data_IF_166591574029
#
_entry.id   IF_166591574029
#
_cell.length_a   1.000
_cell.length_b   1.000
_cell.length_c   1.000
_cell.angle_alpha   90.00
_cell.angle_beta   90.00
_cell.angle_gamma   90.00
#
_symmetry.space_group_name_H-M   'P 1'
#
loop_
_entity.id
_entity.type
_entity.pdbx_description
1 polymer ?
#
# COMPACT_ATOMS: atom_id res chain seq x y z
N UNK A 1 -24.55 44.36 80.98
CA UNK A 1 -25.89 44.55 81.42
C UNK A 1 -27.40 43.97 80.60
N UNK A 2 -28.25 42.85 81.14
CA UNK A 2 -29.25 42.82 80.76
C UNK A 2 -29.96 42.74 79.72
N UNK A 3 -30.57 41.52 79.33
CA UNK A 3 -31.92 41.15 78.86
C UNK A 3 -32.55 41.06 77.38
N UNK A 4 -32.49 39.75 76.43
CA UNK A 4 -34.03 39.13 76.93
C UNK A 4 -35.13 39.58 76.16
N UNK A 5 -35.85 38.69 74.80
CA UNK A 5 -36.81 38.16 74.64
C UNK A 5 -37.48 39.66 73.74
N UNK A 6 -38.81 39.55 73.16
CA UNK A 6 -39.47 38.58 72.61
C UNK A 6 -40.05 38.49 70.99
N UNK A 7 -39.93 37.39 70.25
CA UNK A 7 -41.19 36.73 69.45
C UNK A 7 -41.73 37.85 68.40
N UNK A 8 -42.06 36.77 66.81
CA UNK A 8 -42.90 37.49 65.81
C UNK A 8 -42.88 36.21 64.64
N UNK A 9 -44.21 35.12 64.66
CA UNK A 9 -44.24 34.23 63.49
C UNK A 9 -43.71 34.43 62.23
N UNK A 10 -43.29 33.40 61.65
CA UNK A 10 -43.79 32.17 61.17
C UNK A 10 -44.54 32.21 60.17
N UNK A 11 -43.32 31.34 58.80
CA UNK A 11 -44.10 30.77 57.56
C UNK A 11 -43.23 29.89 57.21
N UNK A 12 -43.62 28.44 57.13
CA UNK A 12 -42.99 27.28 56.89
C UNK A 12 -43.23 27.03 55.42
N UNK A 13 -41.92 26.96 54.97
CA UNK A 13 -41.70 25.95 53.49
C UNK A 13 -40.46 24.60 53.42
N UNK A 14 -41.25 23.82 54.50
CA UNK A 14 -40.19 22.71 54.13
C UNK A 14 -39.95 21.52 52.69
N UNK A 15 -38.84 21.57 52.34
CA UNK A 15 -38.80 20.58 51.20
C UNK A 15 -37.44 20.10 51.45
N UNK A 16 -37.78 18.33 51.80
CA UNK A 16 -36.44 17.54 52.06
C UNK A 16 -35.61 17.19 50.74
N UNK A 17 -34.28 16.89 50.88
CA UNK A 17 -33.52 16.20 50.52
C UNK A 17 -33.93 15.36 49.14
N UNK A 18 -33.07 15.40 48.66
CA UNK A 18 -32.30 13.76 47.49
C UNK A 18 -30.64 14.38 46.82
N UNK A 19 -30.13 13.80 47.99
CA UNK A 19 -28.57 13.96 47.63
C UNK A 19 -28.52 12.11 46.77
N UNK A 20 -28.88 12.52 45.92
CA UNK A 20 -28.65 11.14 44.54
C UNK A 20 -27.00 11.27 44.37
N UNK A 21 -25.96 10.73 44.98
CA UNK A 21 -24.78 10.16 44.51
C UNK A 21 -25.12 8.90 43.12
N UNK A 22 -25.16 9.73 41.85
CA UNK A 22 -25.12 9.24 40.70
C UNK A 22 -23.33 9.09 40.01
N UNK A 23 -23.03 8.26 40.15
CA UNK A 23 -21.91 7.68 39.62
C UNK A 23 -21.60 7.84 38.01
N UNK A 24 -21.20 8.75 37.68
CA UNK A 24 -20.98 9.24 36.33
C UNK A 24 -19.52 8.47 35.53
N UNK A 25 -20.34 7.25 34.86
CA UNK A 25 -19.47 6.60 34.21
C UNK A 25 -19.37 7.25 32.59
N UNK A 26 -17.63 7.39 32.74
CA UNK A 26 -17.70 8.06 31.32
C UNK A 26 -17.76 6.77 30.34
N UNK A 27 -19.05 7.33 29.91
CA UNK A 27 -19.68 6.49 28.25
C UNK A 27 -18.73 7.00 27.33
N UNK A 28 -17.92 6.02 27.43
CA UNK A 28 -16.78 6.17 25.93
C UNK A 28 -18.20 5.79 24.95
N UNK A 29 -18.06 6.99 24.73
CA UNK A 29 -18.82 6.96 22.90
C UNK A 29 -17.82 6.25 22.18
N UNK A 30 -18.34 5.42 22.01
CA UNK A 30 -16.76 5.10 20.60
C UNK A 30 -17.27 6.12 19.42
N UNK A 31 -16.59 7.16 19.72
CA UNK A 31 -15.78 8.19 18.35
C UNK A 31 -15.43 7.11 17.60
N UNK A 32 -16.85 6.58 16.96
CA UNK A 32 -16.21 6.27 15.25
C UNK A 32 -15.31 7.43 14.71
N UNK A 33 -14.51 6.98 14.48
CA UNK A 33 -13.32 7.78 13.31
C UNK A 33 -13.94 7.85 11.83
N UNK A 34 -14.71 8.84 12.17
CA UNK A 34 -15.52 9.43 11.03
C UNK A 34 -14.41 10.07 10.25
N UNK A 35 -13.20 9.22 9.52
CA UNK A 35 -11.93 9.44 8.27
C UNK A 35 -12.72 10.16 7.46
N UNK A 36 -12.47 11.57 7.09
CA UNK A 36 -12.72 12.54 6.17
C UNK A 36 -12.64 11.44 4.96
N UNK A 37 -13.60 11.84 3.84
CA UNK A 37 -13.83 11.53 2.84
C UNK A 37 -12.81 11.79 1.94
N UNK A 38 -12.41 10.57 1.45
CA UNK A 38 -10.57 10.66 0.26
C UNK A 38 -11.10 10.53 -0.85
N UNK A 39 -10.30 11.21 -1.52
CA UNK A 39 -10.52 11.72 -3.21
C UNK A 39 -9.24 11.81 -3.57
N UNK A 40 -8.99 10.52 -4.95
CA UNK A 40 -8.13 10.09 -5.72
C UNK A 40 -8.36 10.36 -7.37
N UNK A 41 -7.31 10.62 -8.28
CA UNK A 41 -7.24 10.13 -9.42
C UNK A 41 -6.56 9.28 -9.90
N UNK A 42 -7.13 7.97 -10.40
CA UNK A 42 -6.25 6.69 -10.60
C UNK A 42 -5.08 6.84 -12.06
N UNK A 43 -4.85 5.67 -12.09
CA UNK A 43 -3.33 6.33 -13.44
C UNK A 43 -4.26 5.99 -14.94
N UNK A 44 -5.61 5.31 -14.84
CA UNK A 44 -7.01 5.57 -15.64
C UNK A 44 -7.26 6.98 -16.18
N UNK A 45 -6.82 8.21 -15.33
CA UNK A 45 -7.57 8.88 -15.04
C UNK A 45 -8.84 9.26 -14.31
N UNK A 46 -9.63 7.95 -13.79
CA UNK A 46 -10.82 7.90 -13.41
C UNK A 46 -10.92 8.47 -11.78
N UNK A 47 -11.89 9.41 -11.38
CA UNK A 47 -11.81 10.06 -10.31
C UNK A 47 -12.61 9.09 -9.71
N UNK A 48 -11.70 8.13 -7.77
CA UNK A 48 -12.66 7.26 -6.91
C UNK A 48 -12.60 8.65 -5.63
N UNK A 49 -13.72 7.95 -5.04
CA UNK A 49 -14.49 8.68 -3.70
C UNK A 49 -14.56 7.65 -2.68
N UNK A 50 -14.07 7.77 -1.54
CA UNK A 50 -13.97 6.92 -0.57
C UNK A 50 -14.80 7.96 0.63
N UNK A 51 -15.63 6.81 1.14
CA UNK A 51 -16.41 7.31 2.64
C UNK A 51 -15.59 8.36 3.67
N UNK A 52 -15.12 6.98 3.83
CA UNK A 52 -13.57 7.02 4.40
C UNK A 52 -12.02 6.58 3.97
N UNK A 53 -10.87 6.62 4.45
CA UNK A 53 -9.65 5.60 4.48
C UNK A 53 -10.16 4.36 4.72
N UNK A 54 -9.76 3.18 3.77
CA UNK A 54 -9.88 2.07 3.31
C UNK A 54 -9.67 0.90 4.15
N UNK A 55 -9.83 0.46 4.84
CA UNK A 55 -9.43 -1.10 6.08
C UNK A 55 -9.77 -2.64 5.13
N UNK A 56 -10.44 -2.19 4.48
CA UNK A 56 -10.81 -3.75 3.94
C UNK A 56 -10.32 -3.50 2.52
N UNK A 57 -9.16 -3.74 2.34
CA UNK A 57 -8.08 -3.81 0.66
C UNK A 57 -8.37 -5.26 0.30
N UNK A 58 -8.83 -4.95 -1.27
CA UNK A 58 -7.89 -6.34 -1.85
C UNK A 58 -6.95 -5.89 -2.47
N UNK A 59 -6.11 -6.61 -3.35
CA UNK A 59 -4.89 -6.05 -4.08
C UNK A 59 -4.75 -7.23 -5.74
N UNK A 60 -4.87 -7.47 -6.51
CA UNK A 60 -5.11 -8.06 -7.33
C UNK A 60 -3.68 -8.20 -8.03
N UNK A 61 -2.88 -7.69 -7.88
CA UNK A 61 -1.12 -7.63 -8.23
C UNK A 61 -0.58 -7.80 -6.99
N UNK A 62 1.12 -8.35 -7.09
CA UNK A 62 1.93 -8.40 -5.88
C UNK A 62 2.98 -6.86 -5.47
N UNK A 63 2.64 -6.00 -6.05
CA UNK A 63 3.10 -4.52 -5.82
C UNK A 63 1.96 -3.53 -4.87
N UNK A 64 1.11 -3.95 -4.83
CA UNK A 64 -0.20 -3.20 -4.23
C UNK A 64 -0.04 -4.06 -2.98
N UNK A 65 0.10 -5.41 -2.96
CA UNK A 65 0.31 -6.33 -1.59
C UNK A 65 1.24 -5.86 -1.04
N UNK A 66 2.64 -5.62 -1.29
CA UNK A 66 3.46 -4.84 -0.85
C UNK A 66 3.52 -3.85 -0.30
N UNK A 67 3.16 -2.76 -0.73
CA UNK A 67 2.99 -1.63 -0.67
C UNK A 67 1.72 -1.71 0.71
N UNK A 68 0.65 -2.18 0.24
CA UNK A 68 -0.08 -2.21 1.85
C UNK A 68 0.23 -3.11 3.10
N UNK A 69 1.38 -4.15 2.80
CA UNK A 69 2.26 -4.67 4.47
C UNK A 69 3.14 -3.45 4.67
N UNK A 70 3.81 -3.14 3.66
CA UNK A 70 4.60 -1.89 4.27
C UNK A 70 4.10 -0.75 4.76
N UNK A 71 2.90 -0.09 4.61
CA UNK A 71 1.93 0.55 4.57
C UNK A 71 1.03 -0.06 6.56
N UNK A 72 1.14 -1.42 6.51
CA UNK A 72 0.79 -1.64 7.87
C UNK A 72 -0.61 -2.53 7.73
N UNK A 73 -1.29 -2.29 6.48
CA UNK A 73 -2.65 -2.77 6.16
C UNK A 73 -2.34 -4.72 5.73
N UNK A 74 -3.39 -5.28 6.38
CA UNK A 74 -3.05 -6.64 6.04
C UNK A 74 -4.44 -6.70 4.84
N UNK A 75 -4.26 -7.04 3.53
CA UNK A 75 -5.48 -7.05 2.87
C UNK A 75 -6.43 -8.43 2.74
N UNK A 76 -7.45 -8.01 2.57
CA UNK A 76 -8.51 -9.29 3.00
C UNK A 76 -8.40 -10.50 1.87
N UNK A 77 -7.77 -9.89 0.56
CA UNK A 77 -8.00 -10.94 -0.67
C UNK A 77 -6.74 -10.49 -1.26
N UNK A 78 -5.98 -11.34 -1.79
CA UNK A 78 -4.98 -11.13 -2.64
C UNK A 78 -5.28 -12.18 -4.11
N UNK A 79 -4.64 -12.01 -5.11
CA UNK A 79 -4.38 -12.66 -6.19
C UNK A 79 -3.12 -13.53 -5.93
N UNK A 80 -3.36 -14.84 -6.35
CA UNK A 80 -1.91 -15.53 -6.52
C UNK A 80 -1.03 -15.34 -5.07
N UNK A 81 -1.72 -15.77 -3.73
CA UNK A 81 -0.94 -16.01 -2.53
C UNK A 81 -0.13 -17.57 -2.59
N UNK A 82 0.07 -18.50 -3.72
CA UNK A 82 1.11 -19.30 -3.24
C UNK A 82 2.26 -18.87 -4.54
N UNK A 83 2.31 -18.15 -5.28
CA UNK A 83 3.20 -17.60 -5.55
C UNK A 83 3.60 -16.47 -5.26
N UNK A 84 3.00 -15.35 -4.68
CA UNK A 84 3.23 -14.28 -3.68
C UNK A 84 4.11 -14.60 -2.64
N UNK A 85 4.02 -16.11 -1.78
CA UNK A 85 4.62 -16.03 -0.50
C UNK A 85 5.58 -17.16 -1.00
N UNK A 86 6.00 -17.29 -2.43
CA UNK A 86 7.00 -18.07 -2.69
C UNK A 86 8.40 -17.56 -3.14
N UNK A 87 7.50 -16.45 -4.09
CA UNK A 87 8.76 -15.82 -4.23
C UNK A 87 8.82 -14.15 -3.64
N UNK A 88 8.09 -13.61 -3.19
CA UNK A 88 8.60 -12.13 -2.25
C UNK A 88 8.07 -13.12 -0.49
N UNK A 89 9.19 -12.77 -0.19
CA UNK A 89 9.89 -12.55 1.35
C UNK A 89 10.19 -10.98 1.83
N UNK A 90 10.20 -10.35 1.19
CA UNK A 90 10.61 -8.87 1.87
C UNK A 90 9.30 -8.21 2.28
N UNK A 91 8.53 -8.29 2.14
CA UNK A 91 7.36 -8.14 2.50
C UNK A 91 6.03 -9.25 3.00
N UNK A 92 6.67 -10.26 4.03
CA UNK A 92 5.80 -11.39 4.42
C UNK A 92 3.91 -10.78 4.76
N UNK A 93 3.36 -11.56 4.67
CA UNK A 93 1.67 -11.63 4.84
C UNK A 93 1.68 -11.80 6.53
N UNK A 94 1.13 -10.96 7.30
CA UNK A 94 0.85 -11.24 8.24
C UNK A 94 -0.53 -11.67 8.35
N UNK A 95 -1.21 -11.94 7.93
CA UNK A 95 -2.49 -12.25 8.12
C UNK A 95 -2.89 -13.40 6.90
N UNK A 96 -3.75 -14.29 7.13
CA UNK A 96 -3.90 -15.09 5.60
C UNK A 96 -5.05 -14.35 5.24
N UNK A 97 -4.83 -13.76 3.67
CA UNK A 97 -6.18 -13.32 3.04
C UNK A 97 -6.67 -14.52 1.96
N UNK A 98 -8.01 -14.14 1.42
CA UNK A 98 -8.61 -15.07 0.79
C UNK A 98 -8.10 -14.95 -0.96
N UNK A 99 -7.85 -16.52 -1.67
CA UNK A 99 -7.29 -16.25 -2.79
C UNK A 99 -8.76 -15.89 -3.79
N UNK A 100 -8.34 -14.68 -4.22
CA UNK A 100 -9.45 -14.34 -4.95
C UNK A 100 -9.06 -14.49 -6.66
N UNK A 101 -7.61 -15.68 -6.74
CA UNK A 101 -7.75 -16.51 -8.19
C UNK A 101 -6.31 -15.45 -8.85
N UNK A 102 -5.96 -15.88 -9.95
CA UNK A 102 -4.82 -15.70 -10.50
C UNK A 102 -4.49 -13.86 -10.54
N UNK A 103 -3.55 -13.36 -11.01
CA UNK A 103 -3.00 -12.03 -10.89
C UNK A 103 -3.81 -11.39 -12.63
N UNK A 104 -4.11 -12.25 -13.59
CA UNK A 104 -4.22 -11.93 -14.71
C UNK A 104 -6.36 -11.89 -14.84
N UNK A 105 -6.50 -13.14 -14.00
CA UNK A 105 -8.03 -13.62 -13.98
C UNK A 105 -8.25 -13.19 -12.24
N UNK A 106 -8.75 -12.50 -11.74
CA UNK A 106 -9.31 -12.48 -10.65
C UNK A 106 -10.70 -12.80 -10.38
N UNK A 107 -11.21 -13.61 -9.58
CA UNK A 107 -12.57 -14.14 -9.14
C UNK A 107 -13.22 -12.61 -8.76
N UNK A 108 -14.21 -12.79 -9.77
CA UNK A 108 -15.46 -11.41 -8.93
C UNK A 108 -16.39 -12.05 -7.94
N UNK A 109 -16.56 -13.00 -7.92
CA UNK A 109 -17.80 -14.08 -6.70
C UNK A 109 -16.89 -13.54 -5.38
N UNK A 110 -15.60 -14.36 -5.58
CA UNK A 110 -14.92 -14.26 -4.39
C UNK A 110 -14.91 -12.79 -3.85
N UNK A 111 -14.35 -11.76 -4.95
CA UNK A 111 -14.30 -10.45 -4.43
C UNK A 111 -15.73 -9.81 -3.63
N UNK A 112 -16.71 -10.28 -4.82
CA UNK A 112 -17.78 -9.76 -4.15
C UNK A 112 -18.35 -10.51 -2.78
N UNK A 113 -17.89 -11.71 -2.29
CA UNK A 113 -18.27 -12.13 -0.75
C UNK A 113 -17.52 -11.10 -0.02
N UNK A 114 -16.54 -10.66 -0.43
CA UNK A 114 -15.28 -10.00 0.57
C UNK A 114 -16.11 -8.84 0.83
N UNK A 115 -16.93 -7.95 0.36
CA UNK A 115 -17.43 -7.22 0.42
C UNK A 115 -16.21 -6.23 0.65
N UNK A 116 -15.68 -5.30 -0.51
CA UNK A 116 -14.84 -4.70 0.35
C UNK A 116 -14.39 -2.89 -0.04
N UNK A 117 -14.05 -2.45 0.79
CA UNK A 117 -14.40 -0.85 0.42
C UNK A 117 -13.38 -0.31 -0.68
N UNK A 118 -12.15 -0.98 -0.67
CA UNK A 118 -11.08 -0.66 -1.95
C UNK A 118 -10.72 -1.72 -2.41
N UNK A 119 -10.71 -1.81 -4.05
CA UNK A 119 -10.18 -2.82 -4.70
C UNK A 119 -8.47 -2.41 -5.39
N UNK A 120 -7.39 -2.82 -5.50
CA UNK A 120 -6.15 -1.97 -5.66
C UNK A 120 -6.15 -3.08 -7.57
N UNK A 121 -6.03 -2.33 -8.50
CA UNK A 121 -5.79 -2.96 -9.52
C UNK A 121 -4.26 -2.32 -10.05
N UNK A 122 -3.75 -2.68 -11.30
CA UNK A 122 -2.83 -2.13 -12.02
C UNK A 122 -3.29 -1.60 -13.44
N UNK A 123 -2.57 -1.30 -14.61
CA UNK A 123 -3.01 -1.13 -15.50
C UNK A 123 -2.55 -2.00 -16.53
N UNK A 124 -1.93 -2.95 -16.19
CA UNK A 124 -2.28 -4.41 -17.09
C UNK A 124 -2.86 -5.31 -16.74
N UNK A 125 -4.25 -5.43 -15.55
CA UNK A 125 -5.28 -5.98 -15.50
C UNK A 125 -6.35 -5.58 -16.61
N UNK A 126 -6.87 -6.48 -17.28
CA UNK A 126 -7.80 -6.15 -18.66
C UNK A 126 -8.87 -4.74 -17.81
N UNK A 127 -9.30 -4.14 -18.53
CA UNK A 127 -10.15 -2.83 -18.73
C UNK A 127 -11.50 -3.67 -18.66
N UNK A 128 -11.38 -5.25 -19.17
CA UNK A 128 -13.09 -5.53 -18.61
C UNK A 128 -13.17 -6.30 -17.47
N UNK A 129 -12.20 -6.42 -16.84
CA UNK A 129 -11.74 -6.87 -15.62
C UNK A 129 -12.53 -6.14 -14.52
N UNK A 130 -11.24 -4.80 -15.03
CA UNK A 130 -11.92 -3.65 -13.80
C UNK A 130 -13.43 -3.07 -13.65
N UNK A 131 -13.89 -3.16 -15.01
CA UNK A 131 -15.19 -2.23 -15.35
C UNK A 131 -16.42 -3.32 -14.31
N UNK A 132 -15.86 -4.83 -14.03
CA UNK A 132 -16.39 -5.58 -13.51
C UNK A 132 -16.74 -5.22 -11.78
N UNK A 133 -14.88 -5.52 -11.75
CA UNK A 133 -14.55 -5.09 -10.06
C UNK A 133 -15.53 -3.45 -9.73
N UNK A 134 -15.49 -2.54 -10.51
CA UNK A 134 -15.92 -1.24 -10.51
C UNK A 134 -17.68 -1.26 -9.93
N UNK A 135 -18.23 -2.62 -10.27
CA UNK A 135 -19.84 -3.08 -10.42
C UNK A 135 -19.66 -3.42 -8.15
N UNK A 136 -18.67 -3.71 -7.88
CA UNK A 136 -18.61 -4.53 -6.55
C UNK A 136 -18.13 -3.95 -5.70
N UNK A 137 -17.06 -2.53 -5.83
CA UNK A 137 -16.54 -1.67 -5.04
C UNK A 137 -15.52 -0.37 -5.82
N UNK A 138 -15.53 0.33 -4.88
CA UNK A 138 -14.49 1.32 -5.67
C UNK A 138 -12.98 0.60 -6.25
N UNK A 139 -12.58 1.13 -7.04
CA UNK A 139 -11.44 0.34 -7.73
C UNK A 139 -10.12 1.26 -8.08
N UNK A 140 -8.82 1.78 -7.19
CA UNK A 140 -8.08 1.87 -7.50
C UNK A 140 -6.89 1.66 -8.72
N UNK A 141 -6.69 2.10 -9.65
CA UNK A 141 -5.72 1.70 -10.60
C UNK A 141 -4.62 2.22 -10.47
N UNK A 142 -3.60 1.69 -10.22
CA UNK A 142 -2.26 2.05 -9.67
C UNK A 142 -1.16 1.95 -11.55
N UNK A 143 -0.49 2.88 -11.84
CA UNK A 143 0.16 2.54 -12.80
C UNK A 143 1.06 1.39 -12.82
N UNK A 144 1.84 0.76 -13.59
CA UNK A 144 2.58 -0.50 -13.30
C UNK A 144 4.17 0.06 -13.29
N UNK A 145 4.31 0.53 -13.99
CA UNK A 145 5.62 0.87 -14.10
C UNK A 145 5.86 2.09 -15.29
N UNK A 146 6.96 2.86 -14.92
CA UNK A 146 7.36 4.28 -15.92
C UNK A 146 9.07 4.11 -16.02
N UNK A 147 9.70 4.05 -17.23
CA UNK A 147 10.89 3.30 -17.82
C UNK A 147 11.79 5.21 -17.44
N UNK A 148 11.32 6.28 -16.94
CA UNK A 148 11.92 7.36 -16.94
C UNK A 148 12.36 7.77 -15.24
N UNK A 149 11.43 7.21 -14.66
CA UNK A 149 11.52 6.82 -12.97
C UNK A 149 10.74 5.84 -12.63
N UNK A 150 11.16 4.75 -12.19
CA UNK A 150 10.52 3.46 -12.16
C UNK A 150 10.89 3.50 -10.20
N UNK A 151 11.43 4.16 -9.91
CA UNK A 151 11.94 4.73 -8.50
C UNK A 151 10.81 5.60 -7.63
N UNK A 152 10.50 6.47 -8.61
CA UNK A 152 9.37 7.57 -8.28
C UNK A 152 8.05 7.08 -8.46
N UNK A 153 7.98 6.12 -9.53
CA UNK A 153 6.43 5.82 -9.69
C UNK A 153 6.04 4.78 -8.61
N UNK A 154 6.93 3.70 -7.62
CA UNK A 154 6.82 3.32 -6.74
C UNK A 154 6.72 3.77 -6.04
N UNK A 155 7.50 5.25 -5.58
CA UNK A 155 6.65 6.02 -4.23
C UNK A 155 5.63 6.34 -4.32
N UNK A 156 5.15 7.33 -5.63
CA UNK A 156 4.10 7.63 -5.71
C UNK A 156 3.00 6.58 -5.74
N UNK A 157 2.79 5.49 -5.82
CA UNK A 157 1.59 4.50 -5.60
C UNK A 157 1.84 4.31 -4.76
N UNK A 158 2.52 3.96 -3.71
CA UNK A 158 3.38 3.91 -2.09
C UNK A 158 2.30 4.83 -1.36
N UNK A 159 2.42 6.42 -2.08
CA UNK A 159 1.97 7.78 -1.71
C UNK A 159 0.15 7.30 -1.80
N UNK A 160 -0.15 6.96 -2.91
CA UNK A 160 -1.81 7.16 -3.13
C UNK A 160 -2.18 6.09 -2.69
N UNK A 161 -1.98 4.69 -2.25
CA UNK A 161 -2.52 3.69 -1.20
C UNK A 161 -2.41 4.27 -0.05
N UNK A 162 -1.13 4.75 0.27
CA UNK A 162 -1.08 5.65 1.51
C UNK A 162 -2.02 6.59 1.92
N UNK A 163 -2.54 7.39 0.99
CA UNK A 163 -3.65 8.37 1.30
C UNK A 163 -5.17 7.45 0.90
N UNK A 164 -5.21 6.60 0.42
CA UNK A 164 -6.61 5.67 0.31
C UNK A 164 -6.78 4.72 1.67
N UNK A 165 -5.70 4.54 2.26
CA UNK A 165 -5.99 3.68 3.46
C UNK A 165 -5.36 4.70 4.48
N UNK A 166 -5.23 5.74 4.37
CA UNK A 166 -5.00 6.87 5.90
C UNK A 166 -3.60 6.26 6.31
N UNK A 167 -2.95 6.29 5.13
CA UNK A 167 -1.30 5.59 6.09
C UNK A 167 -0.14 6.49 5.96
N UNK A 168 -0.48 8.00 6.06
CA UNK A 168 0.41 8.72 5.70
C UNK A 168 1.97 8.97 5.64
N UNK A 169 2.04 8.27 7.61
CA UNK A 169 2.90 8.39 8.41
C UNK A 169 3.97 7.33 8.14
N UNK A 170 2.87 5.99 8.01
CA UNK A 170 3.79 4.60 7.46
C UNK A 170 4.51 4.96 5.99
N UNK A 171 3.54 5.67 5.05
CA UNK A 171 4.51 6.03 3.72
C UNK A 171 5.56 6.91 3.73
N UNK A 172 5.68 8.03 4.61
CA UNK A 172 6.43 9.32 5.31
C UNK A 172 7.66 7.94 5.94
N UNK A 173 7.52 7.23 6.33
CA UNK A 173 8.63 6.44 7.59
C UNK A 173 9.58 5.67 6.39
N UNK A 174 8.56 4.66 5.70
CA UNK A 174 8.57 4.25 4.71
C UNK A 174 10.00 4.34 3.43
N UNK A 175 9.66 5.31 3.25
CA UNK A 175 10.39 6.39 2.25
C UNK A 175 11.67 6.97 2.41
N UNK A 176 11.55 7.27 4.33
CA UNK A 176 12.64 8.19 4.71
C UNK A 176 13.93 6.92 4.92
N UNK A 177 13.33 5.55 5.52
CA UNK A 177 14.15 4.32 5.69
C UNK A 177 15.12 3.81 4.04
N UNK A 178 13.67 3.88 3.31
CA UNK A 178 13.95 3.06 1.80
C UNK A 178 15.32 4.61 1.43
N UNK A 179 15.41 5.73 1.61
CA UNK A 179 16.61 6.35 0.79
C UNK A 179 17.50 6.28 1.94
N UNK A 180 17.27 6.55 3.38
CA UNK A 180 18.67 6.05 4.09
C UNK A 180 19.52 4.54 4.06
N UNK A 181 18.77 3.59 3.33
CA UNK A 181 18.93 2.52 2.88
C UNK A 181 20.03 2.93 1.67
N UNK A 182 19.78 3.14 0.82
CA UNK A 182 20.46 4.04 -0.53
C UNK A 182 21.67 4.64 -0.43
N UNK A 183 21.29 5.15 0.72
CA UNK A 183 22.80 6.71 0.76
C UNK A 183 23.34 5.08 1.63
N UNK A 184 23.11 4.60 2.66
CA UNK A 184 24.13 3.77 3.18
C UNK A 184 24.79 2.82 2.34
N UNK A 185 23.76 2.19 1.38
CA UNK A 185 24.67 1.09 0.38
C UNK A 185 25.00 1.71 -0.79
N UNK A 186 25.17 3.15 -1.08
CA UNK A 186 25.92 3.92 -2.20
C UNK A 186 27.39 4.23 -1.32
N UNK A 187 27.37 4.39 -0.33
CA UNK A 187 28.76 4.73 0.79
C UNK A 187 29.74 3.58 0.36
N UNK A 188 28.64 2.42 1.51
CA UNK A 188 29.49 0.65 1.01
C UNK A 188 29.86 0.96 -0.55
N UNK A 189 29.45 0.91 -1.74
CA UNK A 189 29.88 0.69 -2.96
C UNK A 189 31.02 1.62 -2.88
N UNK A 190 30.95 3.05 -2.48
CA UNK A 190 32.27 4.07 -3.04
C UNK A 190 33.14 3.84 -1.73
N UNK A 191 33.23 3.07 -0.65
CA UNK A 191 34.02 2.43 0.25
C UNK A 191 34.87 0.94 -0.19
N UNK A 192 34.50 0.71 -1.11
CA UNK A 192 34.65 -0.79 -1.36
C UNK A 192 35.35 -0.31 -3.30
N UNK A 193 35.82 0.82 -3.35
CA UNK A 193 36.00 1.28 -5.00
C UNK A 193 35.49 0.93 -6.04
N UNK A 194 34.03 0.25 -5.75
CA UNK A 194 33.18 -0.07 -6.99
C UNK A 194 32.26 1.05 -7.97
N UNK A 195 32.31 2.23 -7.39
CA UNK A 195 31.51 2.72 -8.11
C UNK A 195 31.80 3.30 -9.97
N UNK A 196 30.84 2.93 -10.49
CA UNK A 196 30.59 2.94 -11.72
C UNK A 196 30.68 1.60 -12.32
N UNK A 197 30.78 0.44 -11.55
CA UNK A 197 31.10 -0.53 -11.87
C UNK A 197 29.80 -1.28 -12.98
N UNK A 198 29.93 -2.08 -13.59
CA UNK A 198 28.49 -2.49 -14.60
C UNK A 198 28.21 -4.29 -14.35
N UNK A 199 26.99 -3.82 -13.72
CA UNK A 199 26.74 -5.01 -12.83
C UNK A 199 25.32 -5.54 -13.97
N UNK A 200 25.07 -7.08 -14.74
CA UNK A 200 24.23 -7.26 -15.36
C UNK A 200 23.22 -8.09 -14.88
N UNK A 201 21.94 -7.76 -14.26
CA UNK A 201 20.88 -8.56 -13.20
C UNK A 201 20.11 -8.75 -14.66
N UNK A 202 19.44 -10.39 -14.44
CA UNK A 202 18.47 -11.17 -15.04
C UNK A 202 17.75 -12.24 -14.30
N UNK A 203 16.99 -12.61 -14.32
CA UNK A 203 15.92 -13.56 -14.08
C UNK A 203 16.29 -14.69 -15.34
N UNK A 204 16.45 -16.17 -14.88
CA UNK A 204 16.27 -17.24 -15.78
C UNK A 204 15.04 -17.92 -15.99
N UNK A 205 14.42 -18.42 -16.72
CA UNK A 205 13.17 -19.68 -16.48
C UNK A 205 13.21 -20.24 -17.76
N UNK A 206 12.56 -21.40 -17.56
CA UNK A 206 12.32 -22.72 -18.68
C UNK A 206 11.17 -22.35 -19.07
N UNK A 207 10.97 -21.92 -20.30
CA UNK A 207 9.57 -22.09 -21.02
C UNK A 207 9.52 -23.07 -22.24
N UNK A 208 8.65 -24.17 -21.71
CA UNK A 208 8.81 -25.24 -22.58
C UNK A 208 10.20 -26.04 -22.92
N UNK A 209 10.80 -25.70 -23.57
CA UNK A 209 12.03 -26.38 -24.07
C UNK A 209 13.14 -25.04 -24.50
N UNK A 210 12.70 -23.76 -23.97
CA UNK A 210 13.51 -22.90 -24.22
C UNK A 210 14.09 -22.36 -22.92
N UNK A 211 15.16 -21.51 -22.99
CA UNK A 211 15.91 -20.84 -21.84
C UNK A 211 15.42 -19.66 -21.90
N UNK A 212 14.93 -18.89 -21.35
CA UNK A 212 14.66 -17.26 -21.49
C UNK A 212 15.23 -16.44 -20.45
N UNK A 213 15.89 -15.76 -20.48
CA UNK A 213 16.63 -14.61 -19.75
C UNK A 213 15.81 -13.42 -19.70
N UNK A 214 15.84 -12.91 -18.66
CA UNK A 214 15.01 -11.50 -18.89
C UNK A 214 15.80 -10.21 -18.09
N UNK A 215 16.38 -9.61 -18.58
CA UNK A 215 17.57 -8.28 -18.48
C UNK A 215 16.98 -7.44 -18.27
N UNK A 216 17.42 -7.09 -16.59
CA UNK A 216 17.02 -6.05 -16.02
C UNK A 216 17.64 -4.48 -16.58
N UNK A 217 17.36 -4.03 -17.88
CA UNK A 217 17.91 -2.73 -18.17
C UNK A 217 18.12 -1.37 -17.50
N UNK A 218 18.81 -0.46 -18.08
CA UNK A 218 18.48 0.70 -17.09
C UNK A 218 16.75 1.11 -17.48
N UNK A 219 16.28 2.07 -16.56
CA UNK A 219 14.99 1.92 -16.47
C UNK A 219 14.35 1.05 -15.97
N UNK A 220 14.80 -0.49 -15.76
CA UNK A 220 13.75 -0.99 -14.63
C UNK A 220 14.03 -1.09 -13.45
N UNK A 221 12.72 -1.56 -12.53
CA UNK A 221 13.16 -1.25 -11.05
C UNK A 221 14.36 -1.39 -10.78
N UNK A 222 15.11 -2.75 -10.83
CA UNK A 222 16.02 -3.29 -10.67
C UNK A 222 17.69 -2.45 -10.65
N UNK A 223 17.58 -2.08 -12.55
CA UNK A 223 18.23 -1.24 -12.83
C UNK A 223 18.21 -0.03 -12.28
N UNK A 224 17.36 0.73 -12.04
CA UNK A 224 17.51 1.72 -11.38
C UNK A 224 17.88 1.91 -10.05
N UNK A 225 17.74 0.92 -9.09
CA UNK A 225 18.61 0.50 -7.95
C UNK A 225 19.58 0.49 -7.63
N UNK A 226 20.33 -0.17 -9.08
CA UNK A 226 21.91 -0.12 -8.73
C UNK A 226 22.11 1.23 -9.00
N UNK A 227 21.91 1.94 -10.21
CA UNK A 227 22.18 3.23 -10.31
C UNK A 227 22.49 4.30 -9.38
N UNK A 228 21.05 4.30 -8.62
CA UNK A 228 20.96 4.98 -7.53
C UNK A 228 22.29 4.63 -5.91
N UNK A 229 22.45 3.64 -6.19
CA UNK A 229 23.35 2.59 -5.14
C UNK A 229 24.87 2.99 -6.15
N UNK A 230 25.20 3.37 -6.73
CA UNK A 230 25.97 3.90 -7.88
C UNK A 230 26.91 2.65 -8.55
N UNK A 231 26.52 1.58 -8.98
CA UNK A 231 26.56 0.77 -9.74
C UNK A 231 26.12 1.72 -11.55
N UNK A 232 26.65 0.77 -12.50
CA UNK A 232 25.94 0.90 -14.13
C UNK A 232 25.59 -0.01 -14.59
N UNK A 233 24.00 -0.24 -15.52
CA UNK A 233 23.95 -1.76 -16.23
C UNK A 233 24.66 -1.81 -17.19
N UNK A 234 25.01 -3.11 -16.95
CA UNK A 234 25.81 -3.70 -18.30
C UNK A 234 25.14 -4.30 -19.53
N UNK A 235 24.09 -3.92 -19.43
CA UNK A 235 22.97 -4.33 -20.41
C UNK A 235 22.83 -3.39 -21.69
N UNK A 236 23.11 -3.59 -23.07
CA UNK A 236 23.07 -2.00 -23.97
C UNK A 236 21.88 -2.78 -24.68
N UNK A 237 20.77 -3.17 -24.07
CA UNK A 237 19.61 -3.85 -24.57
C UNK A 237 18.14 -2.65 -24.54
N UNK A 238 17.64 -2.44 -25.65
CA UNK A 238 16.82 -1.58 -25.68
C UNK A 238 15.38 -2.11 -25.51
N UNK A 239 14.75 -1.73 -23.88
CA UNK A 239 13.28 -2.08 -23.60
C UNK A 239 12.24 -1.31 -24.30
N UNK A 240 11.10 -2.28 -25.08
CA UNK A 240 10.10 -1.60 -25.41
C UNK A 240 8.78 -1.16 -24.53
N UNK A 241 8.81 -1.74 -24.02
CA UNK A 241 7.99 -1.46 -22.80
C UNK A 241 7.98 -0.82 -21.90
N UNK A 242 7.18 -0.34 -20.77
CA UNK A 242 7.38 0.84 -19.67
C UNK A 242 8.28 -0.28 -18.58
N UNK A 243 8.16 -1.58 -18.25
CA UNK A 243 9.01 -2.32 -17.25
C UNK A 243 10.49 -1.94 -17.39
N UNK A 244 10.91 -1.43 -18.18
CA UNK A 244 12.52 -1.94 -18.85
C UNK A 244 13.27 -3.20 -18.42
N UNK A 245 12.06 -4.02 -18.81
CA UNK A 245 12.33 -5.76 -19.25
C UNK A 245 12.71 -5.63 -20.91
N UNK A 246 13.50 -6.70 -20.78
CA UNK A 246 13.75 -7.23 -22.54
C UNK A 246 14.19 -9.05 -21.94
N UNK A 247 13.69 -9.73 -22.61
CA UNK A 247 13.47 -11.26 -22.95
C UNK A 247 14.32 -11.12 -23.83
N UNK A 248 14.77 -12.17 -23.67
CA UNK A 248 16.23 -12.65 -24.73
C UNK A 248 16.71 -14.04 -24.49
N UNK A 249 17.75 -14.71 -25.16
CA UNK A 249 18.21 -16.29 -24.60
C UNK A 249 19.29 -16.36 -24.01
N UNK A 250 20.00 -17.37 -24.03
CA UNK A 250 21.92 -17.35 -23.85
C UNK A 250 22.44 -17.24 -24.48
N UNK A 251 22.17 -16.70 -26.01
CA UNK A 251 23.03 -16.10 -26.77
C UNK A 251 23.42 -14.79 -26.80
N UNK A 252 22.84 -13.89 -25.77
CA UNK A 252 22.91 -12.51 -25.63
C UNK A 252 23.71 -11.99 -24.57
N UNK A 253 24.41 -13.39 -24.09
CA UNK A 253 25.29 -13.24 -22.92
C UNK A 253 26.52 -13.17 -23.38
N UNK A 254 27.10 -13.27 -24.60
CA UNK A 254 28.51 -13.23 -25.71
C UNK A 254 28.61 -12.07 -25.96
#
# INVERSE_FOLDING_TARGET
>A
MNKILTLGAAALASALLLSGCGTTQPTTDAAGRQGSKVTLTDATGHRITLDHPATKVIATEWMPVEDLVTLGINPVGISDIKGYTRWNHSAPLRTKPADIGTRGEPSMDTIARLSPDLIVATQTLSSAAVKQMRAIAPVLVLQDGDRSDQVGRMMTNLDQLAKATGTAEQATKAKKDFHAKVAKSRQAIADAGLQGTKVANADGYKTSNQISIRAFTSGSQVGAMNELIGLKSAWALKPKENSGLVTTDVEALT
#
